data_IF_700284064133
#
_entry.id   IF_700284064133
#
_cell.length_a   1.000
_cell.length_b   1.000
_cell.length_c   1.000
_cell.angle_alpha   90.00
_cell.angle_beta   90.00
_cell.angle_gamma   90.00
#
_symmetry.space_group_name_H-M   'P 1'
#
loop_
_entity.id
_entity.type
_entity.pdbx_description
1 polymer ?
#
# COMPACT_ATOMS: atom_id res chain seq x y z
N UNK A 1 -15.81 1.70 -12.78
CA UNK A 1 -14.55 2.00 -11.95
C UNK A 1 -13.62 2.16 -12.70
N UNK A 2 -12.00 2.62 -12.92
CA UNK A 2 -11.13 2.52 -13.13
C UNK A 2 -10.30 1.36 -12.03
N UNK A 3 -9.69 0.17 -12.43
CA UNK A 3 -8.47 -0.40 -11.69
C UNK A 3 -7.87 -0.10 -11.29
N UNK A 4 -7.32 -0.32 -10.16
CA UNK A 4 -5.96 -0.03 -9.48
C UNK A 4 -5.10 -0.50 -10.08
N UNK A 5 -4.04 0.14 -10.71
CA UNK A 5 -3.13 0.02 -11.04
C UNK A 5 -1.86 -0.64 -10.60
N UNK A 6 -0.96 -1.82 -10.99
CA UNK A 6 0.20 -2.20 -10.49
C UNK A 6 0.48 -1.34 -9.63
N UNK A 7 0.97 -0.43 -10.57
CA UNK A 7 1.93 0.71 -9.54
C UNK A 7 1.14 1.20 -7.85
N UNK A 8 -0.17 1.55 -8.09
CA UNK A 8 -0.69 1.40 -7.29
C UNK A 8 -0.69 0.73 -6.28
N UNK A 9 -0.58 -0.66 -6.47
CA UNK A 9 -0.80 -1.77 -5.52
C UNK A 9 0.89 -1.67 -4.77
N UNK A 10 2.00 -1.99 -5.76
CA UNK A 10 3.11 -1.67 -5.07
C UNK A 10 3.17 -0.74 -3.73
N UNK A 11 2.66 0.55 -4.52
CA UNK A 11 2.85 1.38 -3.32
C UNK A 11 2.34 0.97 -1.79
N UNK A 12 1.04 0.48 -2.40
CA UNK A 12 0.10 0.20 -1.22
C UNK A 12 0.59 -0.99 -0.32
N UNK A 13 1.71 -2.18 -0.85
CA UNK A 13 2.05 -2.81 -0.31
C UNK A 13 4.07 -2.34 0.58
N UNK A 14 4.32 -1.40 0.08
CA UNK A 14 5.18 -0.71 0.40
C UNK A 14 5.11 0.17 1.72
N UNK A 15 3.95 0.96 1.89
CA UNK A 15 3.40 1.30 3.12
C UNK A 15 2.54 0.55 4.05
N UNK A 16 2.08 -0.43 3.43
CA UNK A 16 1.44 -1.57 4.47
C UNK A 16 2.74 -1.89 5.36
N UNK A 17 4.34 -2.39 4.54
CA UNK A 17 4.96 -3.23 5.25
C UNK A 17 5.97 -2.44 5.62
N UNK A 18 6.03 -1.48 5.44
CA UNK A 18 7.73 -0.24 6.00
C UNK A 18 7.10 0.75 7.13
N UNK A 19 5.38 1.51 6.96
CA UNK A 19 5.00 1.94 7.72
C UNK A 19 4.42 1.08 9.02
N UNK A 20 4.13 1.38 10.00
CA UNK A 20 3.17 1.22 11.21
C UNK A 20 1.87 2.37 11.76
N UNK A 21 2.07 2.77 13.24
CA UNK A 21 1.44 3.62 13.41
C UNK A 21 1.77 5.11 12.50
N UNK A 22 2.79 5.43 12.17
CA UNK A 22 2.89 6.58 11.25
C UNK A 22 3.82 5.90 9.86
N UNK A 23 3.49 6.73 8.83
CA UNK A 23 3.60 6.72 7.31
C UNK A 23 5.22 6.16 7.28
N UNK A 24 5.78 5.44 6.52
CA UNK A 24 7.26 5.11 6.43
C UNK A 24 8.38 6.30 6.98
N UNK A 25 9.41 6.43 7.67
CA UNK A 25 10.63 7.68 7.86
C UNK A 25 11.14 7.46 6.80
N UNK A 26 11.15 7.19 5.61
CA UNK A 26 11.78 7.58 4.08
C UNK A 26 10.95 8.66 3.52
N UNK A 27 9.41 8.46 3.64
CA UNK A 27 8.77 9.96 3.41
C UNK A 27 8.81 11.24 4.03
N UNK A 28 9.39 11.22 5.07
CA UNK A 28 9.59 12.36 6.07
C UNK A 28 8.03 13.39 5.79
N UNK A 29 7.46 12.58 6.21
CA UNK A 29 5.60 12.91 6.35
C UNK A 29 5.45 12.48 7.80
N UNK A 30 4.35 13.33 8.60
CA UNK A 30 3.77 12.98 9.72
C UNK A 30 2.50 11.98 9.63
N UNK A 31 1.70 12.48 8.87
CA UNK A 31 0.40 11.96 8.22
C UNK A 31 0.61 10.95 7.59
N UNK A 32 -0.58 10.06 7.53
CA UNK A 32 -0.83 8.94 6.70
C UNK A 32 -1.27 10.09 5.18
N UNK A 33 -2.35 10.66 5.21
CA UNK A 33 -3.00 11.43 4.19
C UNK A 33 -1.90 12.42 3.56
N UNK A 34 -0.96 13.02 4.29
CA UNK A 34 0.69 13.49 3.19
C UNK A 34 1.29 12.58 2.41
N UNK A 35 1.08 11.14 3.44
CA UNK A 35 1.85 9.93 2.19
C UNK A 35 1.03 9.51 1.16
N UNK A 36 0.20 9.61 1.14
CA UNK A 36 -0.94 9.54 0.10
C UNK A 36 -0.55 9.54 -1.14
N UNK A 37 -1.01 11.51 -0.95
CA UNK A 37 -0.81 12.47 -1.72
C UNK A 37 0.79 12.37 -2.35
N UNK A 38 2.08 12.00 -1.69
CA UNK A 38 2.94 11.65 -2.35
C UNK A 38 3.11 11.10 -3.82
N UNK A 39 2.21 10.44 -3.95
CA UNK A 39 2.06 9.06 -5.26
C UNK A 39 0.65 10.09 -6.06
N UNK A 40 0.47 11.01 -5.60
CA UNK A 40 -1.20 11.59 -5.84
C UNK A 40 -1.07 11.79 -7.41
N UNK A 41 0.14 12.90 -7.65
CA UNK A 41 0.63 13.34 -9.07
C UNK A 41 0.54 12.35 -10.25
N UNK A 42 1.69 11.42 -9.47
CA UNK A 42 1.82 10.29 -11.06
C UNK A 42 0.56 9.13 -10.76
N UNK A 43 -0.49 8.78 -9.95
CA UNK A 43 -0.81 7.85 -9.66
C UNK A 43 -2.60 8.12 -9.95
N UNK A 44 -2.84 9.17 -10.10
CA UNK A 44 -3.99 9.82 -9.85
C UNK A 44 -5.48 8.81 -10.80
N UNK A 45 -4.97 8.42 -12.22
CA UNK A 45 -5.62 8.37 -13.02
C UNK A 45 -7.19 9.08 -13.28
N UNK A 46 -6.99 10.46 -13.10
CA UNK A 46 -7.92 11.72 -13.31
C UNK A 46 -8.87 11.22 -11.55
N UNK A 47 -8.57 10.56 -10.73
CA UNK A 47 -9.35 10.69 -9.70
C UNK A 47 -9.30 11.83 -9.19
N UNK A 48 -9.98 12.18 -7.94
CA UNK A 48 -9.83 13.13 -6.92
C UNK A 48 -8.97 13.21 -6.26
N UNK A 49 -8.32 14.14 -5.35
CA UNK A 49 -7.47 13.33 -4.05
C UNK A 49 -8.35 12.43 -3.02
N UNK A 50 -9.36 13.00 -2.62
CA UNK A 50 -9.83 12.30 -2.25
C UNK A 50 -10.26 10.27 -2.27
N UNK A 51 -10.80 10.46 -3.59
CA UNK A 51 -10.72 8.73 -4.26
C UNK A 51 -9.81 8.46 -4.55
N UNK A 52 -8.34 8.84 -4.44
CA UNK A 52 -7.39 8.74 -4.48
C UNK A 52 -6.54 8.00 -3.28
N UNK A 53 -6.65 9.02 -2.13
CA UNK A 53 -6.42 8.51 -0.89
C UNK A 53 -7.46 7.56 -0.40
N UNK A 54 -8.39 7.08 -0.82
CA UNK A 54 -9.08 5.87 0.16
C UNK A 54 -9.26 5.18 -0.69
N UNK A 55 -8.53 5.00 -1.94
CA UNK A 55 -8.05 3.82 -2.51
C UNK A 55 -6.91 2.83 -2.33
N UNK A 56 -5.98 3.92 -2.23
CA UNK A 56 -4.50 3.53 -1.88
C UNK A 56 -4.70 3.37 -0.04
N UNK A 57 -5.59 3.94 0.68
CA UNK A 57 -5.63 3.48 1.87
C UNK A 57 -6.54 2.28 1.86
N UNK A 58 -7.72 1.68 1.21
CA UNK A 58 -8.35 -0.11 0.80
C UNK A 58 -7.08 -0.67 0.48
N UNK A 59 -6.24 -0.22 -0.20
CA UNK A 59 -5.40 -1.45 -1.16
C UNK A 59 -4.16 -1.87 0.11
N UNK A 60 -3.95 -0.52 0.64
CA UNK A 60 -2.90 -0.96 2.09
C UNK A 60 -3.67 -1.91 2.84
N UNK A 61 -5.01 -1.42 3.44
CA UNK A 61 -5.71 -2.38 4.19
C UNK A 61 -5.65 -4.10 4.06
N UNK A 62 -5.48 -4.17 2.67
CA UNK A 62 -5.69 -5.84 2.46
C UNK A 62 -4.13 -6.40 2.46
N UNK A 63 -2.92 -5.75 2.65
CA UNK A 63 -1.72 -6.43 2.76
C UNK A 63 -1.57 -6.32 4.86
N UNK A 64 -2.14 -5.09 5.60
CA UNK A 64 -1.70 -4.73 6.78
C UNK A 64 -1.92 -6.18 7.57
N UNK A 65 -2.77 -6.94 7.49
CA UNK A 65 -3.37 -8.03 8.68
C UNK A 65 -2.31 -9.37 8.07
N UNK A 66 -1.25 -9.36 6.80
CA UNK A 66 -0.55 -10.41 6.16
C UNK A 66 0.95 -9.53 6.73
N UNK A 67 1.11 -8.33 7.66
CA UNK A 67 2.54 -8.77 8.46
C UNK A 67 2.23 -8.46 9.64
N UNK A 68 2.34 -9.68 10.65
CA UNK A 68 2.02 -9.82 12.33
C UNK A 68 2.59 -8.55 13.01
N UNK A 69 3.51 -7.83 12.32
CA UNK A 69 4.56 -6.84 13.40
C UNK A 69 3.68 -5.72 13.28
N UNK A 70 2.59 -5.57 11.83
CA UNK A 70 2.18 -4.02 12.13
C UNK A 70 0.95 -4.02 13.00
N UNK A 71 0.50 -2.80 13.50
CA UNK A 71 0.23 -1.99 14.29
C UNK A 71 -1.56 -2.42 14.20
N UNK A 72 -1.71 -1.66 12.89
CA UNK A 72 -2.70 -1.69 11.73
C UNK A 72 -3.60 -2.92 11.87
N UNK A 73 -4.82 -3.13 11.79
CA UNK A 73 -5.80 -4.53 11.66
C UNK A 73 -5.63 -4.92 10.61
N UNK A 74 -5.87 -3.85 9.67
CA UNK A 74 -6.34 -4.34 8.30
C UNK A 74 -7.50 -5.03 8.06
N UNK A 75 -7.89 -5.60 7.12
CA UNK A 75 -9.06 -5.87 6.38
C UNK A 75 -9.01 -7.60 7.40
N UNK A 76 -9.87 -8.22 7.97
CA UNK A 76 -10.01 -9.36 8.24
C UNK A 76 -11.24 -10.34 7.84
N UNK A 77 -11.13 -11.45 7.60
CA UNK A 77 -11.86 -12.50 7.65
C UNK A 77 -12.90 -12.58 8.98
N UNK A 78 -14.09 -13.59 8.73
CA UNK A 78 -15.11 -13.38 10.20
C UNK A 78 -14.40 -14.35 11.09
N UNK A 79 -13.21 -15.00 10.50
CA UNK A 79 -12.59 -15.77 11.79
C UNK A 79 -11.50 -15.07 12.08
N UNK A 80 -10.93 -13.80 11.59
CA UNK A 80 -9.81 -13.04 12.00
C UNK A 80 -8.55 -13.32 11.38
N UNK A 81 -8.28 -13.99 10.08
CA UNK A 81 -7.60 -14.32 9.10
C UNK A 81 -7.18 -13.34 7.83
N UNK A 82 -6.58 -13.39 7.84
CA UNK A 82 -6.09 -12.39 6.69
C UNK A 82 -6.92 -12.56 5.01
N UNK A 83 -7.40 -11.03 4.86
CA UNK A 83 -8.15 -11.39 3.72
C UNK A 83 -7.07 -12.38 2.65
N UNK A 84 -7.68 -13.43 1.58
CA UNK A 84 -6.82 -14.09 0.64
C UNK A 84 -6.73 -13.20 -0.22
N UNK A 85 -5.30 -13.06 -0.49
CA UNK A 85 -4.81 -12.47 -1.81
C UNK A 85 -4.95 -12.98 -3.00
N UNK A 86 -5.29 -12.63 -4.09
CA UNK A 86 -5.67 -12.59 -5.44
C UNK A 86 -5.53 -11.45 -6.77
N UNK A 87 -5.19 -12.12 -7.34
CA UNK A 87 -4.65 -11.24 -8.84
C UNK A 87 -3.85 -10.40 -8.59
N UNK A 88 -3.16 -9.01 -9.15
CA UNK A 88 -2.28 -8.27 -9.16
C UNK A 88 -1.62 -8.19 -7.57
N UNK A 89 -2.59 -8.29 -6.37
CA UNK A 89 -2.63 -8.33 -5.12
C UNK A 89 -1.20 -9.62 -4.39
N UNK A 90 -1.59 -10.55 -5.18
CA UNK A 90 -1.28 -11.68 -4.93
C UNK A 90 0.41 -11.93 -5.65
N UNK A 91 0.19 -11.45 -6.77
CA UNK A 91 1.77 -11.04 -7.23
C UNK A 91 2.79 -10.13 -7.20
N UNK A 92 1.87 -8.49 -6.25
CA UNK A 92 2.50 -7.43 -6.19
C UNK A 92 3.48 -8.29 -4.69
N UNK A 93 2.28 -8.80 -4.16
CA UNK A 93 3.12 -9.77 -2.53
C UNK A 93 4.13 -10.67 -2.83
N UNK A 94 4.23 -11.55 -4.11
CA UNK A 94 5.22 -12.63 -4.47
C UNK A 94 6.29 -12.00 -4.52
N UNK A 95 6.35 -10.75 -5.07
CA UNK A 95 7.52 -10.43 -5.93
C UNK A 95 8.41 -9.55 -4.69
N UNK A 96 7.53 -9.09 -3.75
CA UNK A 96 8.47 -7.97 -2.92
C UNK A 96 8.16 -8.74 -1.35
N UNK A 97 7.80 -9.34 -0.93
CA UNK A 97 7.91 -10.09 0.32
C UNK A 97 8.79 -10.25 0.75
N UNK A 98 10.17 -10.82 0.10
CA UNK A 98 11.30 -11.53 0.66
C UNK A 98 12.31 -9.68 -0.34
N UNK A 99 11.66 -8.76 -0.34
CA UNK A 99 12.70 -7.49 -0.85
C UNK A 99 12.76 -6.42 -0.06
N UNK A 100 14.14 -5.67 0.56
CA UNK A 100 14.29 -4.96 1.28
C UNK A 100 13.70 -3.31 0.94
N UNK A 101 13.68 -2.82 1.78
CA UNK A 101 12.96 -1.18 1.21
C UNK A 101 13.67 -0.74 0.03
N UNK A 102 14.83 -0.71 0.07
CA UNK A 102 15.53 0.24 -1.03
C UNK A 102 15.13 -0.54 -2.46
N UNK A 103 14.85 -1.82 -2.42
CA UNK A 103 14.60 -2.30 -3.53
C UNK A 103 13.02 -2.15 -4.43
N UNK A 104 12.38 -2.31 -3.06
CA UNK A 104 11.17 -1.78 -3.63
C UNK A 104 10.86 -0.15 -3.57
N UNK A 105 11.56 0.77 -3.23
CA UNK A 105 11.37 1.94 -2.93
C UNK A 105 12.27 2.58 -4.27
N UNK A 106 13.16 1.72 -5.13
CA UNK A 106 13.28 2.22 -6.41
C UNK A 106 12.77 1.69 -7.44
N UNK A 107 12.01 0.78 -7.16
CA UNK A 107 10.77 0.64 -8.28
C UNK A 107 9.73 1.29 -8.18
N UNK A 108 9.25 1.50 -7.18
CA UNK A 108 7.85 2.42 -6.61
C UNK A 108 7.92 4.16 -7.30
N UNK A 109 9.61 4.49 -6.94
CA UNK A 109 9.91 5.88 -7.42
C UNK A 109 10.12 5.70 -8.55
N UNK A 110 10.17 5.04 -9.70
CA UNK A 110 10.29 4.80 -11.06
C UNK A 110 8.83 5.11 -11.88
N UNK A 111 7.64 4.39 -11.15
CA UNK A 111 6.51 4.21 -11.69
C UNK A 111 5.86 6.36 -11.72
#
# INVERSE_FOLDING_TARGET
>A
MPKRSKAEIQVAFYLSKFGGKYPPKRLKVSHWNEAYRIFYESLNSGRTKLTFERSLKNSRDFFDRHFPENPRKGWKTTDGNPIKLTGINKIVFNEFSDKDENYIWTIIKSN
#
